data_IF_730315596911
#
_entry.id   IF_730315596911
#
_cell.length_a   1.000
_cell.length_b   1.000
_cell.length_c   1.000
_cell.angle_alpha   90.00
_cell.angle_beta   90.00
_cell.angle_gamma   90.00
#
_symmetry.space_group_name_H-M   'P 1'
#
loop_
_entity.id
_entity.type
_entity.pdbx_description
1 polymer ?
#
# COMPACT_ATOMS: atom_id res chain seq x y z
N UNK A 1 -0.98 -15.24 6.35
CA UNK A 1 0.05 -13.95 5.63
C UNK A 1 1.31 -14.80 5.30
N UNK A 2 1.70 -15.87 5.88
CA UNK A 2 2.39 -16.37 5.31
C UNK A 2 2.24 -17.35 3.62
N UNK A 3 1.67 -17.21 3.17
CA UNK A 3 1.97 -17.90 1.89
C UNK A 3 1.69 -16.28 1.28
N UNK A 4 1.10 -15.19 1.12
CA UNK A 4 1.17 -14.02 0.28
C UNK A 4 2.57 -13.55 0.69
N UNK A 5 3.32 -13.35 1.69
CA UNK A 5 5.18 -12.99 1.77
C UNK A 5 5.77 -13.89 0.95
N UNK A 6 5.11 -15.60 0.24
CA UNK A 6 6.16 -16.60 -0.07
C UNK A 6 5.80 -15.68 -1.80
N UNK A 7 4.99 -15.49 -1.87
CA UNK A 7 4.29 -14.69 -3.12
C UNK A 7 5.37 -13.62 -3.57
N UNK A 8 5.30 -12.66 -2.66
CA UNK A 8 6.31 -11.85 -2.73
C UNK A 8 7.17 -12.05 -3.06
N UNK A 9 8.01 -13.07 -2.54
CA UNK A 9 9.44 -13.20 -2.55
C UNK A 9 9.83 -13.34 -3.51
N UNK A 10 8.91 -14.62 -3.95
CA UNK A 10 9.24 -15.37 -5.36
C UNK A 10 8.92 -14.22 -6.33
N UNK A 11 7.87 -13.26 -6.46
CA UNK A 11 7.73 -12.46 -7.58
C UNK A 11 9.07 -11.61 -7.44
N UNK A 12 10.16 -11.04 -6.56
CA UNK A 12 10.82 -9.97 -6.21
C UNK A 12 12.25 -10.88 -6.75
N UNK A 13 11.98 -12.51 -6.63
CA UNK A 13 13.43 -12.79 -7.19
C UNK A 13 13.12 -13.01 -8.99
N UNK A 14 12.07 -13.38 -8.80
CA UNK A 14 11.76 -13.78 -10.42
C UNK A 14 12.10 -12.49 -11.27
N UNK A 15 11.33 -11.14 -10.61
CA UNK A 15 11.51 -10.04 -11.88
C UNK A 15 12.58 -9.01 -11.31
N UNK A 16 13.74 -9.40 -11.47
CA UNK A 16 14.66 -8.70 -10.94
C UNK A 16 15.16 -7.26 -11.90
N UNK A 17 15.15 -7.84 -13.55
CA UNK A 17 15.00 -6.91 -14.33
C UNK A 17 14.71 -5.70 -14.32
N UNK A 18 15.74 -4.60 -14.65
CA UNK A 18 15.90 -3.02 -14.41
C UNK A 18 14.53 -2.55 -15.20
N UNK A 19 14.07 -1.77 -15.10
CA UNK A 19 13.22 -0.85 -15.66
C UNK A 19 14.13 0.85 -15.37
N UNK A 20 13.51 1.59 -16.36
CA UNK A 20 13.36 2.91 -16.46
C UNK A 20 12.16 3.47 -15.86
N UNK A 21 12.81 4.12 -14.63
CA UNK A 21 11.34 5.01 -13.94
C UNK A 21 11.66 6.96 -14.78
N UNK A 22 10.62 6.87 -15.11
CA UNK A 22 10.06 8.31 -15.58
C UNK A 22 9.94 8.78 -14.75
N UNK A 23 10.46 9.78 -13.64
CA UNK A 23 9.36 10.65 -12.82
C UNK A 23 8.91 11.85 -12.93
N UNK A 24 8.32 11.83 -14.05
CA UNK A 24 7.00 12.69 -14.54
C UNK A 24 6.14 13.55 -13.40
N UNK A 25 6.43 15.31 -12.94
CA UNK A 25 7.25 15.80 -14.42
C UNK A 25 8.60 16.23 -14.26
N UNK A 26 9.33 15.81 -12.86
CA UNK A 26 10.34 15.77 -13.25
C UNK A 26 11.42 15.08 -14.16
N UNK A 27 12.40 15.55 -14.98
CA UNK A 27 13.38 15.01 -16.02
C UNK A 27 14.11 13.73 -15.27
N UNK A 28 13.96 12.97 -14.42
CA UNK A 28 14.99 11.82 -14.59
C UNK A 28 14.45 10.84 -14.72
N UNK A 29 15.40 10.53 -15.13
CA UNK A 29 15.52 8.52 -15.57
C UNK A 29 16.02 7.71 -14.73
N UNK A 30 15.57 6.77 -13.40
CA UNK A 30 16.02 5.95 -12.51
C UNK A 30 16.11 4.55 -13.00
N UNK A 31 17.08 3.83 -13.27
CA UNK A 31 17.16 2.89 -13.19
C UNK A 31 17.10 2.05 -11.74
N UNK A 32 15.53 1.09 -12.02
CA UNK A 32 15.05 0.51 -11.03
C UNK A 32 14.91 -0.90 -11.11
N UNK A 33 14.89 -1.75 -10.26
CA UNK A 33 14.35 -2.97 -10.39
C UNK A 33 13.06 -2.88 -10.51
N UNK A 34 12.74 -3.51 -11.03
CA UNK A 34 10.95 -4.06 -11.71
C UNK A 34 10.27 -4.81 -10.32
N UNK A 35 10.40 -5.36 -9.31
CA UNK A 35 10.35 -5.54 -8.49
C UNK A 35 9.76 -4.43 -7.33
N UNK A 36 10.67 -3.84 -7.47
CA UNK A 36 11.19 -2.46 -6.00
C UNK A 36 9.57 -1.57 -6.41
N UNK A 37 9.92 -1.18 -7.53
CA UNK A 37 8.44 -0.43 -7.87
C UNK A 37 7.41 -0.85 -7.75
N UNK A 38 7.37 -2.11 -8.32
CA UNK A 38 5.13 -2.82 -8.02
C UNK A 38 5.22 -2.59 -6.40
N UNK A 39 6.79 -3.18 -5.59
CA UNK A 39 6.46 -3.19 -3.88
C UNK A 39 6.43 -1.88 -3.07
N UNK A 40 7.05 -0.68 -3.81
CA UNK A 40 6.87 0.94 -3.69
C UNK A 40 5.31 1.21 -3.37
N UNK A 41 4.77 0.64 -5.03
CA UNK A 41 3.30 1.36 -5.20
C UNK A 41 2.56 0.45 -3.82
N UNK A 42 2.60 -0.72 -4.36
CA UNK A 42 1.83 -1.37 -3.13
C UNK A 42 1.90 -1.10 -1.81
N UNK A 43 3.14 -0.50 -1.27
CA UNK A 43 3.10 0.12 0.24
C UNK A 43 2.62 1.01 0.51
N UNK A 44 2.94 2.30 -0.16
CA UNK A 44 1.77 3.47 -0.49
C UNK A 44 0.07 3.49 -0.06
N UNK A 45 -0.22 2.07 -1.15
CA UNK A 45 -1.61 2.07 -1.13
C UNK A 45 -2.13 1.02 -0.62
N UNK A 46 -1.59 0.65 0.83
CA UNK A 46 -1.28 -0.15 2.12
C UNK A 46 -1.85 1.19 3.13
N UNK A 47 -0.52 1.97 2.87
CA UNK A 47 -0.86 3.11 4.14
C UNK A 47 -1.67 4.03 3.54
N UNK A 48 -2.09 4.49 2.43
CA UNK A 48 -3.00 5.16 2.34
C UNK A 48 -4.83 4.15 2.60
N UNK A 49 -4.56 3.36 2.17
CA UNK A 49 -5.86 2.21 2.60
C UNK A 49 -6.37 2.08 3.96
N UNK A 50 -5.07 1.97 4.71
CA UNK A 50 -5.16 2.13 6.11
C UNK A 50 -5.49 3.26 6.75
N UNK A 51 -5.44 4.35 6.08
CA UNK A 51 -5.39 5.95 6.91
C UNK A 51 -7.00 5.82 6.84
N UNK A 52 -7.79 5.46 5.15
CA UNK A 52 -9.14 5.83 4.58
C UNK A 52 -9.91 4.77 6.00
N UNK A 53 -9.26 3.66 6.11
CA UNK A 53 -9.81 2.77 6.76
C UNK A 53 -10.12 2.65 8.39
N UNK A 54 -8.89 3.76 8.82
CA UNK A 54 -8.90 4.48 10.40
C UNK A 54 -10.17 5.74 10.58
N UNK A 55 -9.92 6.38 9.26
CA UNK A 55 -11.12 7.82 9.22
C UNK A 55 -12.59 7.17 9.60
N UNK A 56 -12.98 6.32 8.27
CA UNK A 56 -14.13 5.54 8.35
C UNK A 56 -14.29 5.20 9.51
N UNK A 57 -13.55 4.38 9.86
CA UNK A 57 -13.93 3.53 11.47
C UNK A 57 -14.42 4.47 12.70
N UNK A 58 -14.31 5.65 12.89
CA UNK A 58 -14.38 6.96 13.22
C UNK A 58 -15.24 7.29 13.39
N UNK A 59 -16.72 7.35 12.82
CA UNK A 59 -17.41 7.58 12.54
C UNK A 59 -18.58 6.71 13.02
N UNK A 60 -18.60 5.48 12.78
CA UNK A 60 -18.55 3.87 13.13
C UNK A 60 -18.39 3.88 14.88
N UNK A 61 -17.43 4.22 15.42
CA UNK A 61 -16.98 4.46 16.69
C UNK A 61 -17.82 5.83 17.27
N UNK A 62 -17.47 6.65 16.89
CA UNK A 62 -18.90 7.91 17.49
C UNK A 62 -20.41 7.19 17.45
N UNK A 63 -20.96 6.77 16.71
CA UNK A 63 -22.13 6.42 16.71
C UNK A 63 -22.44 5.00 17.21
N UNK A 64 -21.46 4.43 17.47
CA UNK A 64 -21.32 3.32 18.92
C UNK A 64 -21.56 3.87 20.37
N UNK A 65 -20.90 4.58 20.51
CA UNK A 65 -20.65 5.15 21.79
C UNK A 65 -22.26 6.37 22.52
N UNK A 66 -22.48 7.01 21.05
CA UNK A 66 -23.71 7.69 20.92
C UNK A 66 -25.11 6.87 21.41
N UNK A 67 -25.07 5.56 20.84
CA UNK A 67 -26.15 4.53 21.54
C UNK A 67 -26.12 3.75 22.16
N UNK A 68 -25.00 3.91 23.21
CA UNK A 68 -25.01 2.81 24.97
C UNK A 68 -25.61 4.22 25.15
N UNK A 69 -25.54 5.60 25.08
CA UNK A 69 -26.06 6.76 25.77
C UNK A 69 -27.63 6.86 26.10
N UNK A 70 -28.38 5.85 25.06
CA UNK A 70 -29.45 6.11 24.80
C UNK A 70 -30.29 5.14 25.40
N UNK A 71 -29.44 4.34 25.99
CA UNK A 71 -30.12 2.99 26.36
C UNK A 71 -30.31 3.03 28.45
#
# INVERSE_FOLDING_TARGET
MIVVGILVVLFAISNRSVVILELWPLPYFVPFPFYGAVLIAAFIGFIGGSVVAWVSAGGTRRKARNAVRKT
#
